data_IF_547754962219
#
_entry.id   IF_547754962219
#
_cell.length_a   1.000
_cell.length_b   1.000
_cell.length_c   1.000
_cell.angle_alpha   90.00
_cell.angle_beta   90.00
_cell.angle_gamma   90.00
#
_symmetry.space_group_name_H-M   'P 1'
#
loop_
_entity.id
_entity.type
_entity.pdbx_description
1 polymer ?
#
# COMPACT_ATOMS: atom_id res chain seq x y z
N UNK A 1 43.94 -1.60 -30.42
CA UNK A 1 43.31 -0.39 -30.40
C UNK A 1 43.64 0.05 -28.61
N UNK A 2 43.82 1.18 -28.24
CA UNK A 2 44.28 1.67 -26.84
C UNK A 2 42.91 1.76 -26.41
N UNK A 3 42.97 1.20 -25.01
CA UNK A 3 41.70 1.88 -24.40
C UNK A 3 41.81 3.22 -23.46
N UNK A 4 40.68 3.48 -23.99
CA UNK A 4 40.68 5.03 -23.63
C UNK A 4 40.79 5.09 -22.03
N UNK A 5 41.50 5.87 -21.73
CA UNK A 5 41.80 5.76 -19.85
C UNK A 5 40.51 6.71 -19.56
N UNK A 6 39.54 5.43 -19.22
CA UNK A 6 38.33 6.05 -18.41
C UNK A 6 38.50 6.62 -17.42
N UNK A 7 38.59 7.81 -17.13
CA UNK A 7 38.64 8.79 -15.80
C UNK A 7 37.12 8.78 -14.92
N UNK A 8 37.68 8.16 -13.61
CA UNK A 8 36.38 7.95 -12.38
C UNK A 8 36.84 8.81 -11.35
N UNK A 9 35.45 9.54 -11.77
CA UNK A 9 34.92 10.88 -10.28
C UNK A 9 34.89 9.90 -9.31
N UNK A 10 35.99 10.23 -7.89
CA UNK A 10 35.61 9.99 -6.72
C UNK A 10 35.61 10.90 -5.39
N UNK A 11 35.97 10.30 -4.58
CA UNK A 11 35.88 10.86 -3.58
C UNK A 11 36.83 10.85 -1.91
N UNK A 12 37.97 11.19 -1.60
CA UNK A 12 38.95 11.05 -0.86
C UNK A 12 39.28 11.82 0.59
N UNK A 13 39.26 11.11 1.29
CA UNK A 13 39.66 11.80 3.07
C UNK A 13 41.08 11.78 3.28
N UNK A 14 41.27 12.47 3.29
CA UNK A 14 42.86 13.11 4.28
C UNK A 14 42.85 13.27 5.88
N UNK A 15 44.06 13.01 6.26
CA UNK A 15 44.15 13.85 7.58
C UNK A 15 44.33 15.67 7.39
N UNK A 16 44.48 16.47 8.40
CA UNK A 16 44.31 17.65 8.12
C UNK A 16 45.59 18.44 7.32
N UNK A 17 46.93 18.25 7.75
CA UNK A 17 47.83 17.62 6.43
C UNK A 17 48.03 17.56 4.77
N UNK A 18 47.07 17.12 4.52
CA UNK A 18 46.97 16.29 3.16
C UNK A 18 47.23 14.98 3.24
N UNK A 19 48.15 14.83 4.29
CA UNK A 19 48.42 13.21 4.43
C UNK A 19 47.47 11.72 4.75
N UNK A 20 47.75 10.80 3.60
CA UNK A 20 46.97 9.49 3.34
C UNK A 20 48.15 8.09 3.51
N UNK A 21 48.01 7.43 4.34
CA UNK A 21 49.07 6.04 4.16
C UNK A 21 50.81 6.88 4.44
N UNK A 22 51.05 8.22 4.59
CA UNK A 22 52.39 7.99 4.56
C UNK A 22 52.81 9.14 3.40
N UNK A 23 51.74 9.04 2.52
CA UNK A 23 51.90 9.64 1.47
C UNK A 23 51.29 11.34 1.26
N UNK A 24 52.57 12.44 1.12
CA UNK A 24 51.72 13.85 0.90
C UNK A 24 50.94 14.11 -0.24
N UNK A 25 50.11 14.30 0.08
CA UNK A 25 48.91 14.69 -1.37
C UNK A 25 48.77 16.25 -1.25
N UNK A 26 48.98 16.99 -2.42
CA UNK A 26 48.53 18.69 -2.86
C UNK A 26 47.27 18.80 -4.13
N UNK A 27 46.69 19.44 -3.83
CA UNK A 27 45.41 19.86 -4.69
C UNK A 27 45.90 20.19 -5.81
N UNK A 28 45.46 19.82 -6.79
CA UNK A 28 46.03 20.38 -8.65
C UNK A 28 46.63 19.17 -8.81
N UNK A 29 47.78 18.47 -8.18
CA UNK A 29 48.48 17.39 -8.46
C UNK A 29 48.38 16.09 -8.74
N UNK A 30 48.96 15.27 -9.38
CA UNK A 30 48.34 13.99 -10.02
C UNK A 30 49.60 13.33 -9.79
N UNK A 31 49.00 11.94 -9.23
CA UNK A 31 50.13 11.04 -8.62
C UNK A 31 50.15 9.42 -9.21
N UNK A 32 51.12 8.70 -9.39
CA UNK A 32 51.14 7.89 -9.96
C UNK A 32 51.73 6.35 -9.22
N UNK A 33 51.01 5.31 -8.87
CA UNK A 33 51.46 4.52 -8.04
C UNK A 33 51.97 3.00 -9.21
N UNK A 34 53.61 2.96 -8.86
CA UNK A 34 53.75 2.07 -9.34
C UNK A 34 53.83 0.21 -9.23
N UNK A 35 53.04 -0.36 -9.12
CA UNK A 35 52.71 -1.65 -9.00
C UNK A 35 51.20 -2.42 -9.25
N UNK A 36 50.91 -3.43 -8.75
CA UNK A 36 49.90 -3.84 -8.48
C UNK A 36 48.54 -3.20 -8.02
N UNK A 37 47.32 -2.82 -8.69
CA UNK A 37 46.07 -2.47 -7.81
C UNK A 37 45.67 -2.90 -7.63
N UNK A 38 44.93 -3.03 -6.32
CA UNK A 38 43.97 -3.73 -5.47
C UNK A 38 43.14 -2.85 -3.95
N UNK A 39 41.92 -3.23 -4.84
CA UNK A 39 41.30 -2.32 -3.66
C UNK A 39 41.58 -3.68 -1.84
N UNK A 40 41.73 -2.26 -1.51
CA UNK A 40 41.97 -1.82 0.35
C UNK A 40 43.56 -2.38 0.38
N UNK A 41 44.26 -2.97 -0.24
CA UNK A 41 45.75 -3.67 -0.21
C UNK A 41 46.46 -2.41 -0.52
N UNK A 42 46.40 -2.03 -1.97
CA UNK A 42 47.60 -1.32 -2.90
C UNK A 42 46.73 -0.26 -4.08
N UNK A 43 47.60 0.54 -4.12
CA UNK A 43 47.31 1.35 -5.45
C UNK A 43 46.45 2.92 -4.53
N UNK A 44 46.10 3.84 -4.77
CA UNK A 44 45.25 5.07 -4.64
C UNK A 44 43.74 4.58 -4.73
N UNK A 45 43.08 5.17 -2.78
CA UNK A 45 42.04 4.72 -2.52
C UNK A 45 41.03 6.10 -2.46
N UNK A 46 39.60 5.85 -3.12
CA UNK A 46 38.78 6.99 -3.09
C UNK A 46 37.48 5.89 -3.10
N UNK A 47 36.56 6.90 -3.25
CA UNK A 47 35.28 6.39 -2.66
C UNK A 47 34.14 7.00 -3.98
N UNK A 48 33.32 5.69 -5.00
CA UNK A 48 32.22 6.45 -5.55
C UNK A 48 31.31 7.60 -5.39
N UNK A 49 31.03 7.13 -4.46
CA UNK A 49 29.90 7.42 -3.74
C UNK A 49 30.57 8.24 -2.79
N UNK A 50 30.07 9.79 -2.68
CA UNK A 50 30.71 10.60 -1.37
C UNK A 50 30.83 10.47 -0.01
N UNK A 51 29.68 9.91 0.31
CA UNK A 51 29.25 9.92 2.10
C UNK A 51 29.92 8.37 2.48
N UNK A 52 30.01 7.47 1.77
CA UNK A 52 30.94 6.58 2.29
C UNK A 52 32.59 6.92 2.41
N UNK A 53 33.21 7.94 2.12
CA UNK A 53 34.25 8.33 2.80
C UNK A 53 33.96 8.37 4.25
N UNK A 54 33.13 8.92 4.74
CA UNK A 54 32.73 8.85 6.34
C UNK A 54 33.11 7.81 7.10
N UNK A 55 32.72 6.39 6.72
CA UNK A 55 33.19 5.28 7.17
C UNK A 55 35.00 5.28 7.69
N UNK A 56 35.68 5.90 6.71
CA UNK A 56 36.98 5.68 6.91
C UNK A 56 37.86 7.01 7.38
N UNK A 57 37.15 8.33 7.36
CA UNK A 57 37.64 9.69 8.06
C UNK A 57 36.77 10.23 8.72
N UNK A 58 36.67 10.64 9.60
CA UNK A 58 35.90 11.47 10.88
C UNK A 58 35.51 12.61 10.24
N UNK A 59 34.57 13.31 9.90
CA UNK A 59 34.66 14.97 9.16
C UNK A 59 35.21 15.53 10.38
N UNK A 60 35.15 15.37 11.42
CA UNK A 60 35.71 16.71 12.66
C UNK A 60 36.72 16.92 12.33
N UNK A 61 37.54 16.00 12.32
CA UNK A 61 39.56 15.93 12.12
C UNK A 61 39.99 15.94 10.62
N UNK A 62 38.80 15.56 9.17
CA UNK A 62 39.94 15.00 7.91
C UNK A 62 38.87 16.01 7.36
N UNK A 63 40.06 16.35 6.00
CA UNK A 63 39.62 17.23 4.84
C UNK A 63 39.27 15.92 3.33
N UNK A 64 38.32 16.44 2.62
CA UNK A 64 37.95 15.96 1.72
C UNK A 64 38.08 16.66 0.54
N UNK A 65 38.27 15.53 -0.90
CA UNK A 65 38.57 16.45 -1.97
C UNK A 65 37.79 15.89 -3.00
N UNK A 66 37.25 15.90 -3.93
CA UNK A 66 36.77 15.65 -5.05
C UNK A 66 38.50 14.92 -6.64
N UNK A 67 38.33 13.82 -6.65
CA UNK A 67 39.62 13.20 -7.19
C UNK A 67 39.23 12.75 -8.55
N UNK A 68 40.43 12.63 -9.31
CA UNK A 68 40.44 11.57 -11.01
C UNK A 68 40.63 10.35 -10.40
N UNK A 69 40.06 9.59 -10.76
CA UNK A 69 41.00 8.08 -11.26
C UNK A 69 41.23 7.73 -12.76
N UNK A 70 42.75 7.01 -12.69
CA UNK A 70 42.27 6.32 -14.44
C UNK A 70 43.68 5.58 -14.12
N UNK A 71 44.07 4.84 -15.11
CA UNK A 71 44.89 3.69 -14.74
C UNK A 71 44.32 2.40 -15.09
N UNK A 72 45.30 1.18 -14.40
CA UNK A 72 44.56 0.04 -13.67
C UNK A 72 43.48 0.47 -12.61
N UNK A 73 42.56 0.06 -12.51
CA UNK A 73 41.76 -0.33 -11.33
C UNK A 73 41.19 -1.21 -10.69
N UNK A 74 40.66 -1.30 -9.64
CA UNK A 74 40.37 -2.27 -8.72
C UNK A 74 39.08 -1.89 -7.71
N UNK A 75 37.90 -2.77 -7.74
CA UNK A 75 37.17 -2.37 -6.57
C UNK A 75 36.62 -3.20 -5.99
N UNK A 76 36.15 -3.09 -4.47
CA UNK A 76 35.47 -3.94 -3.40
C UNK A 76 34.23 -4.29 -3.79
N UNK A 77 33.28 -5.04 -3.28
CA UNK A 77 32.14 -5.61 -3.44
C UNK A 77 30.98 -4.92 -2.64
N UNK A 78 31.89 -4.38 -0.86
CA UNK A 78 30.89 -3.87 0.19
C UNK A 78 30.56 -2.79 0.70
N UNK A 79 30.94 -1.63 -0.47
CA UNK A 79 30.96 -0.15 -0.70
C UNK A 79 31.08 0.53 -2.11
N UNK A 80 31.45 1.61 -2.16
CA UNK A 80 32.25 2.01 -3.64
C UNK A 80 33.37 2.52 -3.58
N UNK A 81 34.08 1.64 -2.85
CA UNK A 81 35.73 2.36 -2.84
C UNK A 81 36.02 1.34 -4.31
N UNK A 82 36.92 2.29 -4.34
CA UNK A 82 37.81 1.87 -5.63
C UNK A 82 39.43 2.16 -5.04
N UNK A 83 40.33 1.36 -5.87
CA UNK A 83 41.90 2.03 -6.12
C UNK A 83 42.12 2.33 -7.51
N UNK A 84 43.12 2.96 -7.62
CA UNK A 84 43.65 3.27 -8.77
C UNK A 84 45.23 3.06 -8.79
N UNK A 85 45.83 3.59 -10.14
CA UNK A 85 47.06 3.25 -10.75
C UNK A 85 47.16 5.00 -10.47
N UNK A 86 46.50 5.59 -10.75
CA UNK A 86 46.73 7.20 -10.62
C UNK A 86 45.52 7.84 -10.35
N UNK A 87 45.91 8.99 -9.30
CA UNK A 87 44.90 10.11 -8.87
C UNK A 87 45.36 11.49 -9.10
N UNK A 88 44.42 12.08 -9.28
CA UNK A 88 44.50 13.72 -9.36
C UNK A 88 44.08 14.23 -8.17
N UNK A 89 44.68 14.79 -7.28
CA UNK A 89 43.85 15.68 -6.38
C UNK A 89 42.97 16.98 -6.97
N UNK A 90 41.64 17.07 -6.89
CA UNK A 90 41.35 17.96 -8.13
C UNK A 90 40.86 19.54 -7.08
N UNK A 91 40.20 19.10 -6.50
CA UNK A 91 39.84 19.96 -5.28
C UNK A 91 39.32 19.76 -4.22
N UNK A 92 39.70 20.74 -2.99
CA UNK A 92 39.31 20.61 -1.45
C UNK A 92 38.02 20.44 -1.79
N UNK A 93 36.79 20.07 -1.33
CA UNK A 93 35.42 19.88 -0.90
C UNK A 93 35.13 19.91 1.21
N UNK A 94 34.05 21.10 1.01
CA UNK A 94 33.44 20.87 2.70
C UNK A 94 32.18 19.88 2.57
N UNK A 95 31.90 20.01 3.63
CA UNK A 95 30.90 19.04 3.94
C UNK A 95 29.28 19.13 3.26
N UNK A 96 28.68 20.21 3.25
CA UNK A 96 27.81 20.86 2.28
C UNK A 96 28.32 20.48 0.99
N UNK A 97 29.24 20.75 0.20
CA UNK A 97 29.25 20.38 -1.08
C UNK A 97 29.69 18.66 -1.12
N UNK A 98 30.13 17.69 -0.25
CA UNK A 98 29.67 16.37 -0.30
C UNK A 98 28.33 15.96 -0.26
N UNK A 99 27.98 16.50 1.18
CA UNK A 99 25.99 16.07 0.58
C UNK A 99 25.52 16.57 -0.57
N UNK A 100 26.12 17.67 -0.95
CA UNK A 100 25.24 18.08 -2.64
C UNK A 100 25.56 17.06 -3.14
N UNK A 101 26.87 16.97 -3.32
CA UNK A 101 27.45 15.71 -4.50
C UNK A 101 26.92 14.14 -4.09
N UNK A 102 26.60 13.92 -3.20
CA UNK A 102 26.19 12.55 -2.55
C UNK A 102 24.17 12.36 -3.30
N UNK A 103 23.76 13.74 -2.74
CA UNK A 103 22.05 13.95 -3.81
C UNK A 103 22.24 13.60 -4.92
N UNK A 104 23.41 14.40 -5.90
CA UNK A 104 23.90 14.39 -7.11
C UNK A 104 24.03 13.03 -7.77
N UNK A 105 25.08 12.54 -6.83
CA UNK A 105 24.90 10.94 -7.20
C UNK A 105 23.56 9.56 -7.21
N UNK A 106 23.09 10.42 -6.10
CA UNK A 106 21.71 9.03 -6.01
C UNK A 106 20.89 9.60 -7.20
N UNK A 107 20.79 10.66 -7.82
CA UNK A 107 19.72 10.98 -8.71
C UNK A 107 20.66 10.36 -9.54
N UNK A 108 21.48 10.55 -10.56
CA UNK A 108 21.78 9.58 -11.23
C UNK A 108 22.08 8.50 -11.37
N UNK A 109 21.69 7.83 -10.17
CA UNK A 109 21.43 5.97 -10.15
C UNK A 109 19.94 6.01 -10.09
N UNK A 110 19.06 6.65 -10.05
CA UNK A 110 17.54 6.67 -10.33
C UNK A 110 17.05 6.86 -11.86
N UNK A 111 16.79 5.99 -12.72
CA UNK A 111 16.24 5.86 -13.70
C UNK A 111 14.60 6.47 -13.30
N UNK A 112 14.79 7.87 -13.48
CA UNK A 112 13.69 9.00 -13.75
C UNK A 112 12.80 8.59 -15.11
N UNK A 113 13.26 8.35 -15.86
CA UNK A 113 12.48 7.34 -16.82
C UNK A 113 11.73 6.69 -16.86
N UNK A 114 11.90 5.42 -16.24
CA UNK A 114 11.46 4.87 -15.46
C UNK A 114 10.38 5.10 -14.08
N UNK A 115 10.25 6.20 -13.80
CA UNK A 115 9.72 6.94 -12.34
C UNK A 115 8.11 6.85 -13.40
N UNK A 116 7.59 6.07 -13.23
CA UNK A 116 5.84 6.11 -13.87
C UNK A 116 5.03 7.01 -13.71
N UNK A 117 4.85 8.02 -13.95
CA UNK A 117 4.00 8.78 -13.73
C UNK A 117 2.97 7.76 -12.57
N UNK A 118 2.20 8.34 -11.66
CA UNK A 118 1.66 7.49 -10.90
C UNK A 118 0.13 7.10 -12.31
N UNK A 119 -0.02 5.63 -12.25
CA UNK A 119 -1.12 5.52 -13.20
C UNK A 119 -2.55 6.58 -12.59
N UNK A 120 -2.59 7.49 -14.09
CA UNK A 120 -3.42 8.32 -14.00
C UNK A 120 -4.26 8.66 -15.56
N UNK A 121 -5.54 8.78 -15.44
CA UNK A 121 -5.92 9.13 -16.46
C UNK A 121 -7.09 8.26 -16.92
N UNK A 122 -8.24 8.13 -17.79
CA UNK A 122 -9.00 7.29 -18.21
C UNK A 122 -8.69 5.84 -18.88
N UNK A 123 -9.06 4.72 -18.62
CA UNK A 123 -8.53 3.43 -19.07
C UNK A 123 -7.52 3.21 -18.44
N UNK A 124 -6.67 3.43 -17.37
CA UNK A 124 -5.73 3.72 -17.13
C UNK A 124 -5.10 1.98 -16.17
N UNK A 125 -4.77 1.22 -16.55
CA UNK A 125 -4.12 0.34 -15.37
C UNK A 125 -2.76 0.59 -14.09
N UNK A 126 -3.43 0.13 -12.92
CA UNK A 126 -2.08 -0.58 -12.47
C UNK A 126 -2.00 -1.83 -11.62
N UNK A 127 -0.84 -2.69 -11.83
CA UNK A 127 -0.97 -3.88 -11.52
C UNK A 127 0.32 -4.28 -10.90
N UNK A 128 0.37 -4.74 -9.64
CA UNK A 128 1.62 -5.27 -8.81
C UNK A 128 1.40 -6.56 -8.69
N UNK A 129 2.73 -7.13 -8.31
CA UNK A 129 2.80 -8.56 -7.53
C UNK A 129 3.98 -8.29 -6.41
N UNK A 130 3.75 -9.13 -5.42
CA UNK A 130 4.97 -9.44 -4.38
C UNK A 130 4.56 -8.99 -3.31
N UNK A 131 5.39 -9.85 -1.85
CA UNK A 131 4.75 -9.31 -0.66
C UNK A 131 4.41 -7.76 -0.34
N UNK A 132 4.33 -7.10 0.16
CA UNK A 132 4.21 -6.17 0.96
C UNK A 132 4.17 -4.85 -0.33
N UNK A 133 3.44 -4.96 -1.66
CA UNK A 133 3.33 -4.16 -2.90
C UNK A 133 2.10 -3.22 -2.55
N UNK A 134 2.13 -2.79 -3.76
CA UNK A 134 0.74 -1.28 -3.68
C UNK A 134 0.26 -1.16 -4.98
N UNK A 135 -0.80 -1.35 -5.55
CA UNK A 135 -0.42 -0.83 -6.78
C UNK A 135 -1.92 0.39 -6.49
N UNK A 136 -1.75 1.31 -7.06
CA UNK A 136 -2.35 2.63 -7.63
C UNK A 136 -2.69 3.12 -8.79
N UNK A 137 -4.22 3.34 -8.51
CA UNK A 137 -4.89 3.94 -9.72
C UNK A 137 -5.73 5.19 -9.81
N UNK A 138 -5.78 6.47 -10.64
CA UNK A 138 -6.69 7.23 -10.98
C UNK A 138 -7.59 7.32 -11.90
N UNK A 139 -9.02 7.21 -12.65
CA UNK A 139 -9.59 7.92 -13.76
C UNK A 139 -10.39 7.09 -14.13
N UNK A 140 -11.52 7.69 -15.24
CA UNK A 140 -12.37 7.08 -15.42
C UNK A 140 -12.25 5.70 -15.92
N UNK A 141 -12.94 4.64 -15.69
CA UNK A 141 -12.66 3.57 -16.00
C UNK A 141 -11.35 2.85 -16.04
N UNK A 142 -10.73 3.13 -14.71
CA UNK A 142 -9.14 2.72 -14.29
C UNK A 142 -9.43 1.32 -13.73
N UNK A 143 -8.52 0.57 -13.53
CA UNK A 143 -8.33 -0.53 -12.65
C UNK A 143 -7.34 -0.68 -11.83
N UNK A 144 -6.58 -0.87 -10.53
CA UNK A 144 -6.06 -0.93 -9.91
C UNK A 144 -6.39 -2.79 -9.26
N UNK A 145 -5.20 -3.64 -9.99
CA UNK A 145 -5.02 -4.83 -9.15
C UNK A 145 -3.54 -5.62 -8.41
N UNK A 146 -3.52 -5.62 -7.28
CA UNK A 146 -2.54 -6.24 -6.87
C UNK A 146 -2.97 -7.83 -6.73
N UNK A 147 -1.63 -8.73 -6.43
CA UNK A 147 -1.91 -9.71 -5.70
C UNK A 147 -0.45 -10.01 -4.84
N UNK A 148 -0.27 -10.24 -3.24
CA UNK A 148 0.50 -10.40 -2.69
C UNK A 148 0.07 -10.76 -1.08
N UNK A 149 0.57 -11.31 0.20
CA UNK A 149 0.45 -10.83 1.06
C UNK A 149 1.03 -9.35 2.10
N UNK A 150 0.30 -8.92 2.64
CA UNK A 150 0.16 -7.45 3.42
C UNK A 150 0.45 -6.76 2.16
N UNK A 151 -0.60 -7.00 0.96
CA UNK A 151 -0.40 -5.75 -0.10
C UNK A 151 -2.32 -5.16 -0.31
N UNK A 152 -1.90 -3.62 -0.93
CA UNK A 152 -3.03 -2.77 -1.22
C UNK A 152 -3.33 -2.55 -2.65
N UNK A 153 -4.70 -1.89 -3.40
CA UNK A 153 -5.22 -2.18 -4.39
C UNK A 153 -5.68 -0.95 -4.31
N UNK A 154 -5.65 -0.12 -4.49
CA UNK A 154 -6.49 1.23 -4.40
C UNK A 154 -6.57 2.28 -5.36
N UNK A 155 -8.19 2.25 -5.99
CA UNK A 155 -8.17 3.50 -6.88
C UNK A 155 -9.39 4.09 -6.66
N UNK A 156 -9.47 5.18 -7.19
CA UNK A 156 -10.58 6.05 -7.75
C UNK A 156 -10.75 6.71 -8.73
N UNK A 157 -11.85 6.47 -8.99
CA UNK A 157 -12.89 6.79 -10.10
C UNK A 157 -14.02 6.41 -10.85
N UNK A 158 -15.14 6.78 -11.72
CA UNK A 158 -15.96 6.66 -12.12
C UNK A 158 -15.59 5.26 -13.03
N UNK A 159 -16.98 4.07 -12.74
CA UNK A 159 -16.49 3.06 -13.64
C UNK A 159 -15.63 2.57 -13.49
N UNK A 160 -14.68 2.17 -11.99
CA UNK A 160 -13.63 1.92 -11.74
C UNK A 160 -13.31 0.68 -10.79
N UNK A 161 -12.43 -0.02 -10.61
CA UNK A 161 -12.60 -1.60 -9.69
C UNK A 161 -10.92 -1.41 -9.15
N UNK A 162 -11.19 -1.78 -7.47
CA UNK A 162 -9.64 -2.16 -7.13
C UNK A 162 -9.89 -3.51 -6.84
N UNK A 163 -8.97 -4.53 -7.34
CA UNK A 163 -8.83 -5.78 -7.04
C UNK A 163 -7.35 -6.58 -6.23
N UNK A 164 -7.78 -6.99 -4.75
CA UNK A 164 -6.34 -7.83 -4.51
C UNK A 164 -6.89 -8.79 -4.50
N UNK A 165 -5.92 -9.39 -4.11
CA UNK A 165 -5.62 -11.00 -3.54
C UNK A 165 -4.32 -11.53 -2.61
N UNK A 166 -4.32 -11.94 -1.23
CA UNK A 166 -3.40 -12.13 -0.63
C UNK A 166 -4.19 -11.78 0.78
N UNK A 167 -3.11 -12.64 1.43
CA UNK A 167 -3.14 -12.39 3.27
C UNK A 167 -2.79 -11.46 3.32
N UNK A 168 -3.94 -10.71 4.85
CA UNK A 168 -3.69 -9.45 5.36
C UNK A 168 -3.81 -8.21 4.51
N UNK A 169 -4.37 -8.19 3.41
CA UNK A 169 -4.45 -7.46 2.34
C UNK A 169 -5.57 -6.78 2.17
N UNK A 170 -5.37 -5.52 1.53
CA UNK A 170 -7.05 -4.29 1.22
C UNK A 170 -6.53 -4.41 -0.45
N UNK A 171 -8.36 -4.43 -0.51
CA UNK A 171 -8.91 -3.59 -1.76
C UNK A 171 -9.89 -2.29 -1.65
N UNK A 172 -9.01 -1.18 -1.78
CA UNK A 172 -10.25 0.00 -1.49
C UNK A 172 -10.75 0.68 -3.35
N UNK A 173 -11.83 1.18 -3.10
CA UNK A 173 -11.82 1.60 -4.46
C UNK A 173 -12.96 3.15 -3.97
N UNK A 174 -13.04 3.82 -4.27
CA UNK A 174 -13.97 5.21 -4.46
C UNK A 174 -14.02 5.99 -5.76
N UNK A 175 -15.75 5.93 -6.08
CA UNK A 175 -15.91 6.50 -6.95
C UNK A 175 -17.93 5.96 -7.59
N UNK A 176 -18.28 6.50 -8.18
CA UNK A 176 -19.67 5.53 -8.97
C UNK A 176 -19.63 5.03 -9.49
N UNK A 177 -20.47 3.53 -9.82
CA UNK A 177 -20.33 2.68 -10.62
C UNK A 177 -19.13 1.57 -10.14
N UNK A 178 -18.65 1.92 -9.13
CA UNK A 178 -17.27 1.20 -8.51
C UNK A 178 -17.08 -0.04 -8.27
N UNK A 179 -15.96 -1.07 -8.14
CA UNK A 179 -16.24 -2.15 -7.44
C UNK A 179 -14.98 -1.92 -6.62
N UNK A 180 -14.86 -2.65 -5.35
CA UNK A 180 -13.64 -2.83 -4.49
C UNK A 180 -13.79 -4.24 -4.61
N UNK A 181 -12.87 -5.51 -4.48
CA UNK A 181 -12.72 -6.99 -4.25
C UNK A 181 -11.77 -7.10 -3.97
N UNK A 182 -11.56 -8.40 -2.69
CA UNK A 182 -10.71 -8.87 -1.90
C UNK A 182 -10.60 -10.14 -1.98
N UNK A 183 -9.89 -11.02 -1.18
CA UNK A 183 -9.67 -12.13 -1.22
C UNK A 183 -8.44 -12.76 -0.33
N UNK A 184 -8.49 -13.18 1.00
CA UNK A 184 -7.45 -13.90 1.25
C UNK A 184 -7.71 -13.80 3.03
N UNK A 185 -7.00 -14.31 3.39
CA UNK A 185 -7.29 -13.88 5.44
C UNK A 185 -6.87 -12.72 5.78
N UNK A 186 -7.33 -12.49 6.64
CA UNK A 186 -7.79 -11.10 7.40
C UNK A 186 -7.55 -10.13 6.38
N UNK A 187 -8.62 -10.22 5.32
CA UNK A 187 -8.29 -9.21 4.51
C UNK A 187 -9.23 -8.17 4.45
N UNK A 188 -9.29 -7.01 4.28
CA UNK A 188 -10.43 -6.10 3.68
C UNK A 188 -10.73 -5.63 2.07
N UNK A 189 -12.42 -5.63 1.98
CA UNK A 189 -12.83 -4.98 1.22
C UNK A 189 -13.92 -3.60 1.13
N UNK A 190 -12.73 -2.19 0.66
CA UNK A 190 -13.49 -1.49 1.02
C UNK A 190 -14.17 -0.38 -0.02
N UNK A 191 -15.47 -0.19 -0.24
CA UNK A 191 -15.64 0.94 -1.56
C UNK A 191 -16.70 1.98 -0.83
N UNK A 192 -16.59 2.98 -1.47
CA UNK A 192 -17.03 4.57 -1.33
C UNK A 192 -17.84 5.28 -2.50
N UNK A 193 -18.94 5.24 -2.44
CA UNK A 193 -20.26 5.46 -4.04
C UNK A 193 -21.47 5.07 -4.78
N UNK A 194 -21.63 5.77 -5.13
CA UNK A 194 -22.90 5.51 -5.42
C UNK A 194 -23.19 4.27 -6.56
N UNK A 195 -23.50 3.30 -6.12
CA UNK A 195 -24.02 2.31 -7.40
C UNK A 195 -22.84 1.55 -7.01
N UNK A 196 -21.52 1.17 -5.85
CA UNK A 196 -20.73 0.38 -5.63
C UNK A 196 -21.05 -0.90 -5.13
N UNK A 197 -19.51 -1.49 -5.45
CA UNK A 197 -20.30 -2.76 -4.51
C UNK A 197 -18.19 -3.04 -3.75
N UNK A 198 -18.69 -3.58 -2.31
CA UNK A 198 -17.94 -4.31 -2.01
C UNK A 198 -17.68 -5.69 -1.45
N UNK A 199 -16.77 -6.47 -1.81
CA UNK A 199 -16.84 -8.05 -2.15
C UNK A 199 -15.39 -8.33 -1.81
N UNK A 200 -15.52 -8.91 -0.39
CA UNK A 200 -14.75 -9.93 0.52
C UNK A 200 -15.02 -11.06 0.70
N UNK A 201 -13.96 -11.79 -0.09
CA UNK A 201 -13.57 -13.87 0.71
C UNK A 201 -12.66 -13.83 1.55
N UNK A 202 -12.55 -14.62 2.82
CA UNK A 202 -11.61 -15.12 3.24
C UNK A 202 -11.75 -14.68 4.37
N UNK A 203 -11.62 -15.66 5.94
CA UNK A 203 -11.30 -16.28 7.21
C UNK A 203 -11.12 -14.86 8.01
N UNK A 204 -12.03 -14.30 9.02
CA UNK A 204 -11.65 -13.01 9.62
C UNK A 204 -11.46 -11.87 8.69
N UNK A 205 -12.26 -11.60 7.65
CA UNK A 205 -12.25 -10.34 6.60
C UNK A 205 -13.65 -9.38 7.16
N UNK A 206 -13.50 -8.55 6.08
CA UNK A 206 -14.59 -7.72 6.31
C UNK A 206 -15.41 -7.18 4.75
N UNK A 207 -15.80 -6.59 4.33
CA UNK A 207 -16.64 -5.71 3.18
C UNK A 207 -17.25 -4.72 3.72
N UNK A 208 -17.24 -3.42 3.41
CA UNK A 208 -17.49 -2.33 3.57
C UNK A 208 -17.76 -1.04 2.74
N UNK A 209 -18.89 -1.21 2.72
CA UNK A 209 -19.59 0.06 1.18
C UNK A 209 -20.46 1.26 2.09
N UNK A 210 -20.66 2.31 1.55
CA UNK A 210 -20.83 3.54 1.91
C UNK A 210 -21.34 4.68 0.93
N UNK A 211 -22.11 4.03 -0.11
CA UNK A 211 -22.97 4.88 -1.12
C UNK A 211 -24.53 3.86 -0.98
N UNK A 212 -25.20 5.24 -1.90
CA UNK A 212 -26.56 5.17 -1.96
C UNK A 212 -26.57 3.90 -3.49
N UNK A 213 -27.61 3.16 -3.40
CA UNK A 213 -27.66 1.71 -3.70
C UNK A 213 -26.49 1.14 -4.04
N UNK A 214 -25.84 0.85 -2.71
CA UNK A 214 -24.47 -0.08 -2.84
C UNK A 214 -24.71 -1.26 -1.99
N UNK A 215 -23.35 -2.27 -2.22
CA UNK A 215 -23.73 -3.66 -1.53
C UNK A 215 -22.56 -3.75 -1.14
N UNK A 216 -22.52 -4.43 -0.09
CA UNK A 216 -21.47 -5.23 0.93
C UNK A 216 -21.70 -6.25 0.73
N UNK A 217 -20.86 -7.12 0.38
CA UNK A 217 -21.00 -8.53 0.67
C UNK A 217 -19.53 -9.01 1.11
N UNK A 218 -19.62 -10.40 2.17
CA UNK A 218 -18.77 -11.06 2.61
C UNK A 218 -19.08 -12.91 2.70
N UNK A 219 -18.33 -13.28 2.37
CA UNK A 219 -18.75 -15.07 2.40
C UNK A 219 -17.54 -15.95 3.25
N UNK A 220 -16.87 -15.33 4.18
CA UNK A 220 -15.94 -15.98 4.98
C UNK A 220 -16.57 -16.20 6.50
N UNK A 221 -15.90 -16.93 6.93
CA UNK A 221 -15.92 -16.59 8.52
C UNK A 221 -15.40 -16.07 9.28
N UNK A 222 -16.31 -15.67 10.65
CA UNK A 222 -15.73 -14.70 11.47
C UNK A 222 -15.60 -13.34 10.87
N UNK A 223 -16.75 -13.02 10.29
CA UNK A 223 -16.43 -11.95 9.13
C UNK A 223 -17.33 -11.02 9.11
N UNK A 224 -17.16 -9.72 8.43
CA UNK A 224 -18.01 -8.72 8.28
C UNK A 224 -18.99 -8.22 7.48
N UNK A 225 -19.81 -8.09 6.59
CA UNK A 225 -20.39 -7.24 5.69
C UNK A 225 -21.48 -6.15 6.63
N UNK A 226 -20.74 -4.67 5.96
CA UNK A 226 -21.21 -3.37 6.30
C UNK A 226 -21.34 -2.70 5.29
N UNK A 227 -22.59 -2.14 5.41
CA UNK A 227 -23.38 -1.02 4.86
C UNK A 227 -24.02 0.16 5.48
N UNK A 228 -24.01 1.47 4.94
CA UNK A 228 -24.77 2.55 5.71
C UNK A 228 -25.27 3.38 4.25
N UNK A 229 -25.06 3.05 2.93
CA UNK A 229 -26.26 3.84 2.25
C UNK A 229 -27.24 3.41 2.27
N UNK A 230 -28.34 4.34 1.46
CA UNK A 230 -29.68 3.88 1.36
C UNK A 230 -30.23 3.27 0.35
N UNK A 231 -30.96 2.15 0.10
CA UNK A 231 -31.54 1.55 -0.97
C UNK A 231 -30.09 0.34 -0.89
N UNK A 232 -29.27 0.36 -0.09
CA UNK A 232 -28.18 -0.85 0.13
C UNK A 232 -28.18 -2.03 0.73
N UNK A 233 -27.72 -2.91 0.15
CA UNK A 233 -27.22 -4.42 0.87
C UNK A 233 -26.41 -4.69 1.54
N UNK A 234 -26.68 -5.32 2.66
CA UNK A 234 -25.92 -6.10 3.24
C UNK A 234 -25.28 -7.59 3.51
N UNK A 235 -24.50 -8.45 2.98
CA UNK A 235 -24.72 -9.51 2.74
C UNK A 235 -23.65 -10.65 3.64
N UNK A 236 -23.56 -11.36 4.69
CA UNK A 236 -23.03 -12.38 4.99
C UNK A 236 -22.99 -13.84 4.64
N UNK A 237 -22.60 -14.48 4.17
CA UNK A 237 -22.19 -16.06 3.99
C UNK A 237 -21.97 -16.98 5.00
N UNK A 238 -20.27 -16.51 5.59
CA UNK A 238 -19.85 -17.22 6.54
C UNK A 238 -20.48 -17.23 7.74
N UNK A 239 -19.95 -18.54 8.46
CA UNK A 239 -20.29 -18.30 9.81
C UNK A 239 -19.88 -17.48 10.81
N UNK A 240 -20.67 -17.43 12.10
CA UNK A 240 -19.96 -16.69 12.91
C UNK A 240 -20.10 -14.83 12.79
N UNK A 241 -20.62 -14.72 11.71
CA UNK A 241 -20.29 -13.66 11.11
C UNK A 241 -21.84 -12.46 11.34
N UNK A 242 -21.22 -11.45 10.75
CA UNK A 242 -22.49 -10.29 10.73
C UNK A 242 -22.46 -10.00 8.92
N UNK A 243 -23.91 -9.37 9.12
CA UNK A 243 -24.40 -8.28 7.99
C UNK A 243 -24.86 -7.25 8.69
N UNK A 244 -24.33 -5.91 8.49
CA UNK A 244 -24.89 -4.70 9.16
C UNK A 244 -25.62 -3.83 8.15
N UNK A 245 -26.11 -3.37 8.17
CA UNK A 245 -26.99 -2.13 7.14
C UNK A 245 -27.74 -1.15 7.84
N UNK A 246 -26.97 0.18 7.93
CA UNK A 246 -27.66 1.23 8.23
C UNK A 246 -28.91 2.49 7.52
N UNK A 247 -28.55 2.20 6.49
CA UNK A 247 -29.21 3.20 5.41
C UNK A 247 -30.55 2.71 5.61
N UNK A 248 -31.10 4.00 5.09
CA UNK A 248 -32.78 3.80 4.30
C UNK A 248 -33.44 2.58 3.55
N UNK A 249 -34.26 2.11 3.48
CA UNK A 249 -34.52 1.28 2.35
C UNK A 249 -33.80 -0.11 2.45
N UNK A 250 -32.85 -0.18 3.38
CA UNK A 250 -31.66 -0.94 2.99
C UNK A 250 -31.89 -2.44 3.97
N UNK A 251 -31.33 -3.40 3.29
CA UNK A 251 -31.74 -4.76 3.83
C UNK A 251 -30.06 -5.57 4.64
N UNK A 252 -30.08 -6.68 5.52
CA UNK A 252 -29.21 -6.92 6.07
C UNK A 252 -29.94 -8.76 6.24
N UNK A 253 -28.53 -9.22 5.54
CA UNK A 253 -28.85 -10.78 5.34
C UNK A 253 -27.64 -11.82 5.75
N UNK A 254 -28.10 -12.43 6.66
CA UNK A 254 -27.09 -13.14 6.85
C UNK A 254 -27.51 -15.02 6.40
N UNK A 255 -26.44 -16.03 5.76
CA UNK A 255 -26.83 -17.13 5.73
C UNK A 255 -26.18 -18.31 6.44
N UNK A 256 -24.69 -17.82 7.25
CA UNK A 256 -24.07 -18.79 7.88
C UNK A 256 -24.43 -19.10 9.09
N UNK A 257 -24.13 -19.92 9.89
CA UNK A 257 -24.59 -20.57 11.41
C UNK A 257 -24.31 -19.37 12.44
N UNK A 258 -24.81 -19.36 13.58
CA UNK A 258 -24.15 -18.06 14.54
C UNK A 258 -23.94 -16.99 13.90
N UNK A 259 -24.34 -16.44 12.59
CA UNK A 259 -24.47 -15.30 12.42
C UNK A 259 -25.65 -14.08 12.59
N UNK A 260 -25.36 -12.88 12.11
CA UNK A 260 -26.26 -12.19 12.95
C UNK A 260 -26.80 -11.02 11.65
N UNK A 261 -28.30 -10.70 11.15
CA UNK A 261 -28.08 -9.13 10.41
C UNK A 261 -29.08 -8.42 10.83
N UNK A 262 -28.36 -6.98 11.18
CA UNK A 262 -28.87 -6.02 11.61
C UNK A 262 -29.08 -5.14 10.80
N UNK A 263 -30.74 -4.69 10.94
CA UNK A 263 -31.04 -3.37 10.04
C UNK A 263 -31.35 -2.25 10.28
N UNK A 264 -30.98 -1.27 10.72
CA UNK A 264 -31.35 -0.10 11.65
C UNK A 264 -31.51 1.02 10.80
N UNK A 265 -31.76 0.84 9.39
CA UNK A 265 -32.90 2.03 8.41
C UNK A 265 -33.80 2.29 8.39
N UNK A 266 -34.63 3.71 8.51
CA UNK A 266 -36.08 3.76 7.77
C UNK A 266 -36.63 2.48 6.65
N UNK A 267 -37.92 2.03 7.25
CA UNK A 267 -38.40 0.84 6.26
C UNK A 267 -36.81 0.03 5.58
N UNK A 268 -35.90 -0.40 6.52
CA UNK A 268 -35.24 -1.32 6.64
C UNK A 268 -35.89 -2.91 7.19
N UNK A 269 -34.90 -4.07 6.38
CA UNK A 269 -35.56 -5.34 6.52
C UNK A 269 -34.14 -5.95 7.09
N UNK A 270 -34.02 -7.32 7.46
CA UNK A 270 -33.26 -8.08 7.92
C UNK A 270 -34.12 -9.55 8.05
N UNK A 271 -32.80 -10.67 7.35
CA UNK A 271 -33.27 -12.07 7.17
C UNK A 271 -31.98 -12.69 7.43
N UNK A 272 -32.38 -13.62 8.36
CA UNK A 272 -31.56 -14.80 8.97
C UNK A 272 -31.47 -16.41 8.70
N UNK A 273 -30.59 -17.20 8.05
CA UNK A 273 -30.84 -18.59 8.42
C UNK A 273 -31.14 -19.45 9.57
N UNK A 274 -31.39 -20.74 9.20
CA UNK A 274 -30.92 -21.56 10.88
C UNK A 274 -30.17 -21.23 11.37
N UNK A 275 -30.44 -21.23 12.92
CA UNK A 275 -29.30 -20.82 13.69
C UNK A 275 -28.31 -19.21 13.97
N UNK A 276 -29.36 -18.48 12.81
CA UNK A 276 -28.80 -16.96 13.03
C UNK A 276 -29.77 -16.18 14.09
N UNK A 277 -29.63 -15.08 14.20
CA UNK A 277 -30.49 -13.75 14.57
C UNK A 277 -30.26 -12.60 14.06
N UNK A 278 -31.70 -11.84 13.91
CA UNK A 278 -31.97 -10.76 14.07
C UNK A 278 -32.29 -9.10 14.48
N UNK A 279 -31.87 -8.25 13.83
CA UNK A 279 -32.11 -7.12 14.68
C UNK A 279 -32.63 -6.28 13.77
N UNK A 280 -33.72 -5.72 14.10
CA UNK A 280 -34.88 -4.56 13.24
C UNK A 280 -35.13 -3.28 14.01
N UNK A 281 -35.65 -2.17 13.52
CA UNK A 281 -35.78 -0.62 13.96
C UNK A 281 -36.84 -0.44 12.99
N UNK A 282 -37.66 0.21 13.91
CA UNK A 282 -38.46 0.97 13.63
C UNK A 282 -38.26 2.40 13.75
N UNK A 283 -38.76 3.29 12.46
CA UNK A 283 -38.51 4.39 12.76
C UNK A 283 -39.89 5.62 12.61
N UNK A 284 -39.89 6.62 13.12
CA UNK A 284 -41.08 7.37 12.12
C UNK A 284 -40.95 8.12 11.50
N UNK A 285 -41.67 8.61 10.78
CA UNK A 285 -41.85 9.62 9.72
C UNK A 285 -40.82 11.26 10.20
N UNK A 286 -40.41 11.11 10.92
CA UNK A 286 -39.38 12.49 11.55
C UNK A 286 -38.27 11.84 11.48
N UNK A 287 -37.77 10.20 11.35
CA UNK A 287 -36.51 9.90 11.52
C UNK A 287 -35.92 9.23 12.95
N UNK A 288 -36.96 9.41 14.40
CA UNK A 288 -36.99 9.28 15.31
C UNK A 288 -36.58 7.55 15.74
N UNK A 289 -35.67 7.06 16.63
CA UNK A 289 -35.93 5.78 16.95
C UNK A 289 -37.01 5.26 17.58
N UNK A 290 -38.31 4.89 17.36
CA UNK A 290 -39.08 4.31 18.33
C UNK A 290 -38.82 3.20 18.92
N UNK A 291 -38.49 1.82 18.20
CA UNK A 291 -38.27 0.74 18.58
C UNK A 291 -37.23 0.07 17.80
N UNK A 292 -36.20 -0.82 18.85
CA UNK A 292 -35.34 -1.93 18.57
C UNK A 292 -35.69 -2.84 19.16
N UNK A 293 -35.47 -4.36 18.21
CA UNK A 293 -35.64 -5.17 18.65
C UNK A 293 -34.67 -6.65 18.30
N UNK A 294 -34.37 -7.35 18.97
CA UNK A 294 -33.50 -9.08 18.48
C UNK A 294 -34.27 -9.99 18.62
N UNK A 295 -34.05 -10.61 17.91
CA UNK A 295 -34.35 -12.15 17.76
C UNK A 295 -33.35 -13.19 17.55
N UNK A 296 -33.74 -14.48 17.82
CA UNK A 296 -32.92 -15.61 17.04
C UNK A 296 -34.07 -16.36 16.14
N UNK A 297 -33.31 -16.85 14.84
CA UNK A 297 -34.68 -17.65 14.15
C UNK A 297 -35.02 -19.02 15.00
N UNK A 298 -36.02 -19.04 14.99
CA UNK A 298 -36.66 -20.12 15.79
C UNK A 298 -37.44 -19.47 17.24
N UNK A 299 -37.42 -18.13 17.86
CA UNK A 299 -37.62 -18.06 18.53
C UNK A 299 -38.79 -16.52 18.28
N UNK A 300 -39.49 -16.29 19.33
CA UNK A 300 -40.57 -15.24 18.93
C UNK A 300 -41.34 -15.20 17.58
N UNK A 301 -41.50 -16.59 16.85
CA UNK A 301 -42.20 -16.60 15.59
C UNK A 301 -41.38 -15.92 14.45
N UNK A 302 -40.25 -16.11 14.79
CA UNK A 302 -39.29 -15.74 13.49
C UNK A 302 -39.17 -17.20 12.72
N UNK A 303 -39.27 -16.91 11.46
CA UNK A 303 -38.81 -18.19 10.30
C UNK A 303 -37.28 -17.93 9.76
N UNK A 304 -36.98 -18.93 9.62
CA UNK A 304 -35.75 -19.24 8.68
C UNK A 304 -35.65 -18.30 7.34
N UNK A 305 -35.06 -17.74 6.98
CA UNK A 305 -35.05 -17.48 5.27
C UNK A 305 -36.07 -16.46 5.09
N UNK A 306 -36.54 -15.95 6.10
CA UNK A 306 -37.69 -14.88 5.79
C UNK A 306 -37.60 -13.59 5.96
N UNK A 307 -37.67 -12.57 5.26
CA UNK A 307 -37.54 -10.59 5.58
C UNK A 307 -38.30 -10.81 6.54
N UNK A 308 -37.68 -9.48 7.73
CA UNK A 308 -38.72 -8.90 9.14
C UNK A 308 -38.23 -7.68 9.13
N UNK A 309 -39.19 -7.08 9.59
CA UNK A 309 -39.09 -5.64 9.93
C UNK A 309 -39.72 -5.06 11.27
N UNK A 310 -39.82 -4.35 12.32
CA UNK A 310 -40.40 -3.92 13.07
C UNK A 310 -41.53 -2.84 12.78
N UNK A 311 -43.13 -3.13 13.05
CA UNK A 311 -44.08 -2.52 12.72
C UNK A 311 -44.26 -0.99 13.96
N UNK A 312 -44.78 -0.24 14.23
CA UNK A 312 -45.27 1.24 14.60
C UNK A 312 -45.50 0.69 16.41
N UNK A 313 -45.89 -0.54 16.77
CA UNK A 313 -46.11 -0.99 17.86
C UNK A 313 -44.33 -1.69 18.22
N UNK A 314 -43.57 -1.82 17.31
CA UNK A 314 -42.64 -2.74 17.88
C UNK A 314 -42.61 -4.24 17.72
N UNK A 315 -43.77 -4.75 16.83
CA UNK A 315 -44.18 -6.22 16.82
C UNK A 315 -42.98 -6.67 15.58
N UNK A 316 -42.45 -7.58 15.37
CA UNK A 316 -41.68 -8.34 14.30
C UNK A 316 -43.37 -8.39 12.94
N UNK A 317 -42.65 -7.53 12.05
CA UNK A 317 -43.62 -8.18 10.74
C UNK A 317 -42.82 -9.03 9.23
N UNK A 318 -43.75 -9.84 9.16
CA UNK A 318 -42.75 -10.96 7.59
C UNK A 318 -42.63 -9.98 6.37
N UNK A 319 -42.14 -9.47 5.80
CA UNK A 319 -42.03 -8.41 4.37
C UNK A 319 -41.67 -9.72 3.36
N UNK A 320 -43.02 -9.37 2.43
CA UNK A 320 -42.80 -10.12 1.00
C UNK A 320 -41.60 -9.93 0.53
N UNK A 321 -41.02 -10.75 -0.54
CA UNK A 321 -40.57 -10.22 -1.73
C UNK A 321 -41.44 -9.76 -2.73
N UNK A 322 -41.03 -8.55 -3.24
CA UNK A 322 -41.76 -8.11 -4.25
C UNK A 322 -40.74 -8.10 -5.75
#
# INVERSE_FOLDING_TARGET
MAEENKEIIAYKGFKQDWTCRGYQYEVGKTYEHKGNVKACESGFHACEYPLDVLSYYSPAVSKFAVVKMSGETSKDSDDTKIASAKITIETEINLPEMIKKAVEWIKGKVDWDAAKVSNTGDQSAATNTGYRSVATNTGYRSVATNTGDQSAATNTGYWSAATNTGDRSAATNTGYWSAATNTGYRSAATNTGYWSAATNTGYQSAATNTGYRSVATNTGDQSAATNTGDQSVATNTGDQSAATNAGDQSVAEVSGKQSIAVALGWQSKAKASINGAIVCVYRNHDGELIHIKASKVGENNIKADTWYTLDEIGEFVEVKDD
#
